data_IF_060299233987
#
_entry.id   IF_060299233987
#
_cell.length_a   1.000
_cell.length_b   1.000
_cell.length_c   1.000
_cell.angle_alpha   90.00
_cell.angle_beta   90.00
_cell.angle_gamma   90.00
#
_symmetry.space_group_name_H-M   'P 1'
#
loop_
_entity.id
_entity.type
_entity.pdbx_description
1 polymer ?
#
# COMPACT_ATOMS: atom_id res chain seq x y z
N UNK A 1 -2.06 -0.73 0.13
CA UNK A 1 -2.10 -1.78 -0.02
C UNK A 1 -1.73 -1.30 -1.62
N UNK A 2 -0.78 -2.79 -2.56
CA UNK A 2 -0.49 -1.76 -3.66
C UNK A 2 -1.88 -2.10 -4.93
N UNK A 3 -2.24 -1.21 -5.34
CA UNK A 3 -3.17 -1.37 -6.81
C UNK A 3 -2.13 -1.79 -7.92
N UNK A 4 -2.26 -3.17 -7.94
CA UNK A 4 -2.11 -3.32 -9.15
C UNK A 4 -2.80 -3.96 -10.04
N UNK A 5 -3.80 -3.50 -10.40
CA UNK A 5 -5.06 -3.38 -11.28
C UNK A 5 -5.38 -2.05 -12.46
N UNK A 6 -4.59 -0.92 -11.35
CA UNK A 6 -4.94 0.37 -12.06
C UNK A 6 -3.86 1.71 -12.60
N UNK A 7 -4.59 2.27 -13.48
CA UNK A 7 -3.53 2.82 -13.89
C UNK A 7 -4.59 4.37 -13.81
N UNK A 8 -3.50 5.57 -12.97
CA UNK A 8 -3.93 6.78 -12.57
C UNK A 8 -3.85 7.88 -14.06
N UNK A 9 -4.41 8.60 -14.07
CA UNK A 9 -4.25 9.59 -15.47
C UNK A 9 -4.49 10.68 -14.33
N UNK A 10 -3.92 12.25 -14.34
CA UNK A 10 -3.70 13.09 -13.82
C UNK A 10 -3.40 14.23 -14.38
N UNK A 11 -4.10 15.68 -14.38
CA UNK A 11 -3.73 16.13 -15.06
C UNK A 11 -3.68 18.06 -14.58
N UNK A 12 -2.88 18.94 -15.13
CA UNK A 12 -3.10 19.86 -14.55
C UNK A 12 -2.92 20.34 -12.93
N UNK A 13 -3.09 21.18 -12.40
CA UNK A 13 -2.65 21.80 -11.18
C UNK A 13 -4.53 21.80 -10.94
N UNK A 14 -4.96 21.37 -9.68
CA UNK A 14 -5.98 21.67 -8.98
C UNK A 14 -6.43 23.23 -8.96
N UNK A 15 -7.73 24.04 -9.72
CA UNK A 15 -7.99 25.31 -9.42
C UNK A 15 -8.46 25.62 -8.17
N UNK A 16 -8.42 26.78 -7.75
CA UNK A 16 -9.15 27.47 -6.62
C UNK A 16 -10.69 27.22 -7.14
N UNK A 17 -11.40 27.57 -6.08
CA UNK A 17 -12.90 27.97 -5.92
C UNK A 17 -13.34 29.50 -6.59
N UNK A 18 -12.03 30.31 -6.39
CA UNK A 18 -12.50 31.56 -6.99
C UNK A 18 -12.66 31.59 -8.30
N UNK A 19 -12.25 30.45 -9.05
CA UNK A 19 -12.06 30.35 -10.76
C UNK A 19 -13.48 29.11 -11.03
N UNK A 20 -15.00 29.39 -10.37
CA UNK A 20 -15.56 28.37 -11.04
C UNK A 20 -16.24 29.11 -12.03
N UNK A 21 -16.28 30.45 -11.40
CA UNK A 21 -16.98 31.24 -13.14
C UNK A 21 -16.63 30.47 -14.56
N UNK A 22 -15.58 29.96 -14.30
CA UNK A 22 -14.90 29.06 -15.33
C UNK A 22 -15.74 28.16 -15.73
N UNK A 23 -15.60 27.48 -14.90
CA UNK A 23 -17.22 26.07 -14.88
C UNK A 23 -17.76 26.19 -15.28
N UNK A 24 -18.99 27.42 -15.08
CA UNK A 24 -20.01 27.57 -15.33
C UNK A 24 -20.13 27.88 -17.23
N UNK A 25 -19.45 28.52 -17.47
CA UNK A 25 -18.90 29.62 -18.68
C UNK A 25 -18.35 28.72 -19.78
N UNK A 26 -17.81 27.27 -19.41
CA UNK A 26 -16.77 26.38 -20.27
C UNK A 26 -15.25 27.07 -20.53
N UNK A 27 -14.91 27.71 -19.73
CA UNK A 27 -13.65 28.53 -20.56
C UNK A 27 -12.49 27.44 -21.13
N UNK A 28 -12.09 28.09 -22.16
CA UNK A 28 -10.77 27.04 -22.76
C UNK A 28 -9.48 27.12 -21.93
N UNK A 29 -9.52 28.15 -21.20
CA UNK A 29 -8.17 28.11 -19.95
C UNK A 29 -8.73 26.51 -19.12
N UNK A 30 -9.64 26.59 -19.04
CA UNK A 30 -9.66 24.95 -17.87
C UNK A 30 -9.03 23.63 -18.98
N UNK A 31 -8.90 23.83 -20.16
CA UNK A 31 -8.62 22.05 -20.60
C UNK A 31 -7.13 22.01 -20.22
N UNK A 32 -6.33 23.38 -19.92
CA UNK A 32 -5.14 22.78 -19.48
C UNK A 32 -5.02 22.35 -18.20
N UNK A 33 -6.02 22.13 -17.22
CA UNK A 33 -5.54 22.27 -15.81
C UNK A 33 -6.98 20.74 -15.43
N UNK A 34 -8.03 20.88 -16.11
CA UNK A 34 -8.89 19.60 -16.25
C UNK A 34 -8.53 19.01 -17.79
N UNK A 35 -7.64 18.23 -17.78
CA UNK A 35 -7.88 17.63 -19.79
C UNK A 35 -8.82 16.63 -19.69
N UNK A 36 -9.63 16.34 -18.86
CA UNK A 36 -10.21 14.88 -18.66
C UNK A 36 -11.92 15.46 -19.06
N UNK A 37 -12.63 14.89 -19.90
CA UNK A 37 -13.80 15.37 -20.24
C UNK A 37 -14.79 13.83 -20.17
N UNK A 38 -15.60 13.91 -20.50
CA UNK A 38 -16.53 12.58 -20.72
C UNK A 38 -16.61 11.82 -22.26
N UNK A 39 -15.60 12.50 -23.15
CA UNK A 39 -15.00 12.02 -24.08
C UNK A 39 -14.10 11.08 -24.27
N UNK A 40 -12.87 11.88 -23.19
CA UNK A 40 -12.03 10.90 -22.86
C UNK A 40 -12.12 9.52 -22.21
N UNK A 41 -13.33 9.72 -21.20
CA UNK A 41 -13.88 8.57 -20.20
C UNK A 41 -14.26 7.36 -21.29
N UNK A 42 -15.15 8.21 -22.11
CA UNK A 42 -15.67 7.10 -22.92
C UNK A 42 -14.49 6.29 -23.97
N UNK A 43 -13.57 7.19 -24.59
CA UNK A 43 -12.62 6.44 -25.32
C UNK A 43 -11.71 5.77 -24.71
N UNK A 44 -11.06 5.88 -23.03
CA UNK A 44 -10.27 5.08 -22.25
C UNK A 44 -11.45 3.48 -22.47
N UNK A 45 -12.58 3.87 -21.91
CA UNK A 45 -13.49 2.63 -21.51
C UNK A 45 -13.21 1.87 -22.78
N UNK A 46 -13.43 2.03 -23.84
CA UNK A 46 -13.23 1.47 -25.69
C UNK A 46 -12.11 0.72 -25.84
N UNK A 47 -10.72 1.02 -25.09
CA UNK A 47 -9.67 0.48 -24.87
C UNK A 47 -9.96 -0.89 -24.15
N UNK A 48 -9.07 -1.56 -25.33
CA UNK A 48 -8.58 -3.49 -25.01
C UNK A 48 -8.13 -3.73 -23.88
N UNK A 49 -8.75 -4.43 -22.89
CA UNK A 49 -7.83 -4.60 -21.66
C UNK A 49 -8.48 -4.03 -20.16
N UNK A 50 -9.02 -2.78 -20.58
CA UNK A 50 -9.73 -1.63 -19.47
C UNK A 50 -11.07 -2.42 -19.32
N UNK A 51 -11.62 -2.59 -18.10
CA UNK A 51 -12.47 -3.20 -17.18
C UNK A 51 -13.91 -2.10 -17.23
N UNK A 52 -12.82 -0.39 -16.40
CA UNK A 52 -14.12 0.55 -15.69
C UNK A 52 -12.85 1.81 -15.79
N UNK A 53 -13.67 2.67 -15.93
CA UNK A 53 -13.34 4.06 -15.85
C UNK A 53 -13.68 4.94 -14.78
N UNK A 54 -12.86 5.26 -13.87
CA UNK A 54 -13.71 5.74 -12.72
C UNK A 54 -12.83 7.29 -12.66
N UNK A 55 -14.19 8.43 -12.15
CA UNK A 55 -13.75 9.87 -12.45
C UNK A 55 -13.50 10.65 -10.98
N UNK A 56 -12.51 11.42 -11.10
CA UNK A 56 -11.45 12.17 -9.49
C UNK A 56 -11.87 13.29 -10.07
N UNK A 57 -12.94 14.10 -9.11
CA UNK A 57 -12.49 15.79 -9.50
C UNK A 57 -11.85 16.47 -8.37
N UNK A 58 -10.84 17.05 -8.08
CA UNK A 58 -10.24 18.03 -7.04
C UNK A 58 -10.26 19.54 -7.36
N UNK A 59 -10.64 20.29 -6.60
CA UNK A 59 -11.01 21.64 -6.17
C UNK A 59 -10.60 22.39 -5.32
N UNK A 60 -9.74 23.36 -4.75
CA UNK A 60 -9.27 24.11 -3.55
C UNK A 60 -10.59 24.94 -3.59
N UNK A 61 -11.28 23.85 -2.34
CA UNK A 61 -12.11 25.58 -1.68
C UNK A 61 -11.12 26.06 -0.49
N UNK A 62 -12.16 27.10 0.05
CA UNK A 62 -11.67 28.34 0.91
C UNK A 62 -12.47 27.35 1.78
N UNK A 63 -12.14 27.13 3.25
CA UNK A 63 -12.63 27.12 4.56
C UNK A 63 -11.81 27.68 5.91
N UNK A 64 -13.07 27.86 6.47
CA UNK A 64 -12.44 28.95 7.69
C UNK A 64 -12.27 28.17 8.82
N UNK A 65 -11.25 27.93 9.47
CA UNK A 65 -10.74 27.31 10.61
C UNK A 65 -11.44 27.71 12.04
N UNK A 66 -11.11 26.85 12.93
CA UNK A 66 -12.03 27.74 14.62
C UNK A 66 -11.46 28.69 15.06
N UNK A 67 -10.05 29.21 14.51
CA UNK A 67 -9.31 30.22 14.64
C UNK A 67 -9.71 31.38 13.96
N UNK A 68 -10.92 31.50 12.98
CA UNK A 68 -11.05 32.73 12.02
C UNK A 68 -10.40 32.69 11.14
N UNK A 69 -9.25 32.04 11.16
CA UNK A 69 -8.17 31.63 9.52
C UNK A 69 -8.42 31.02 8.31
N UNK A 70 -8.88 32.09 7.48
CA UNK A 70 -8.87 30.99 5.89
C UNK A 70 -7.89 30.58 5.53
N UNK A 71 -8.29 28.73 5.51
CA UNK A 71 -7.30 28.42 4.75
C UNK A 71 -7.72 27.43 3.56
N UNK A 72 -7.44 27.01 2.64
CA UNK A 72 -7.68 26.23 1.58
C UNK A 72 -7.60 24.35 1.57
N UNK A 73 -8.84 23.82 1.97
CA UNK A 73 -9.10 22.35 2.08
C UNK A 73 -9.30 22.09 0.15
N UNK A 74 -8.88 20.81 -0.35
CA UNK A 74 -9.53 20.29 -1.49
C UNK A 74 -10.64 19.60 -1.05
N UNK A 75 -11.42 20.15 -1.91
CA UNK A 75 -12.50 19.14 -2.18
C UNK A 75 -12.62 18.03 -3.32
N UNK A 76 -12.81 17.21 -2.80
CA UNK A 76 -12.64 16.08 -3.49
C UNK A 76 -14.13 15.15 -4.30
N UNK A 77 -14.15 14.93 -5.47
CA UNK A 77 -15.27 14.18 -5.91
C UNK A 77 -14.83 13.14 -6.40
N UNK A 78 -15.40 12.03 -5.53
CA UNK A 78 -15.57 10.60 -5.74
C UNK A 78 -16.34 9.42 -6.42
N UNK A 79 -16.14 8.78 -7.29
CA UNK A 79 -17.61 7.68 -7.61
C UNK A 79 -17.50 6.79 -6.71
N UNK A 80 -18.31 6.39 -5.57
CA UNK A 80 -18.77 5.83 -4.58
C UNK A 80 -18.82 4.45 -5.42
N UNK A 81 -19.16 3.59 -6.69
CA UNK A 81 -18.39 2.45 -7.31
C UNK A 81 -17.15 2.71 -7.12
N UNK A 82 -16.17 3.43 -7.35
CA UNK A 82 -15.00 3.50 -8.08
C UNK A 82 -14.15 3.39 -6.26
N UNK A 83 -15.22 3.50 -5.00
CA UNK A 83 -14.87 3.52 -4.37
C UNK A 83 -14.05 1.81 -3.72
N UNK A 84 -15.39 1.42 -3.80
CA UNK A 84 -15.04 -0.25 -3.25
C UNK A 84 -13.79 -1.15 -3.55
N UNK A 85 -13.09 -0.68 -5.04
CA UNK A 85 -12.92 -1.69 -6.10
C UNK A 85 -11.29 -0.82 -6.17
N UNK A 86 -11.69 0.90 -6.66
CA UNK A 86 -10.02 1.71 -6.98
C UNK A 86 -9.30 2.14 -5.72
N UNK A 87 -10.02 3.01 -4.95
CA UNK A 87 -9.83 3.81 -3.56
C UNK A 87 -9.73 3.00 -2.41
N UNK A 88 -10.72 1.99 -2.07
CA UNK A 88 -10.76 1.23 -0.53
C UNK A 88 -9.04 0.70 -0.66
N UNK A 89 -8.52 0.07 -1.81
CA UNK A 89 -6.91 -0.58 -1.32
C UNK A 89 -5.85 0.74 -0.72
N UNK A 90 -6.49 2.11 -1.08
CA UNK A 90 -5.51 3.50 -0.68
C UNK A 90 -6.07 4.45 0.30
N UNK A 91 -7.35 3.73 1.01
CA UNK A 91 -7.98 4.19 2.31
C UNK A 91 -7.74 3.86 3.42
N UNK A 92 -6.66 4.12 3.80
CA UNK A 92 -6.54 3.77 5.15
C UNK A 92 -6.97 4.94 6.31
N UNK A 93 -8.16 4.46 6.53
CA UNK A 93 -9.73 4.67 6.97
C UNK A 93 -9.01 4.56 8.90
N UNK A 94 -8.92 6.04 9.26
CA UNK A 94 -8.33 5.88 10.85
C UNK A 94 -9.74 5.60 11.87
N UNK A 95 -10.94 6.36 11.58
CA UNK A 95 -12.33 6.03 12.06
C UNK A 95 -13.20 6.08 11.04
N UNK A 96 -14.16 5.51 11.89
CA UNK A 96 -15.93 5.86 11.02
C UNK A 96 -15.60 5.03 10.11
N UNK A 97 -16.30 5.00 8.56
CA UNK A 97 -16.75 4.37 7.68
C UNK A 97 -16.02 5.23 6.49
N UNK A 98 -16.08 4.03 5.25
CA UNK A 98 -16.25 5.42 4.11
C UNK A 98 -17.73 5.44 3.36
N UNK A 99 -18.22 6.10 2.73
CA UNK A 99 -18.84 6.58 2.02
C UNK A 99 -19.63 5.24 1.14
N UNK A 100 -21.13 5.27 1.81
CA UNK A 100 -21.76 4.48 0.80
C UNK A 100 -22.63 4.62 -0.09
N UNK A 101 -23.45 4.05 -1.01
CA UNK A 101 -24.72 4.08 -2.23
C UNK A 101 -25.97 4.69 -1.51
N UNK A 102 -26.21 6.05 -1.52
CA UNK A 102 -26.85 6.87 -1.32
C UNK A 102 -26.79 7.49 0.33
N UNK A 103 -25.62 8.17 0.39
CA UNK A 103 -25.13 8.94 1.68
C UNK A 103 -25.37 10.45 1.16
N UNK A 104 -25.92 11.42 1.30
CA UNK A 104 -26.32 12.56 1.06
C UNK A 104 -25.42 13.41 2.16
N UNK A 105 -25.14 14.50 1.67
CA UNK A 105 -24.36 15.30 2.25
C UNK A 105 -23.52 14.47 3.68
N UNK A 106 -23.23 13.83 2.98
CA UNK A 106 -22.02 13.30 4.02
C UNK A 106 -20.46 13.40 3.37
N UNK A 107 -19.25 13.14 4.08
CA UNK A 107 -18.19 13.46 4.16
C UNK A 107 -16.97 12.98 4.93
N UNK A 108 -16.11 12.73 4.25
CA UNK A 108 -14.66 11.94 4.58
C UNK A 108 -13.61 13.30 4.36
N UNK A 109 -13.04 13.10 5.82
CA UNK A 109 -11.98 14.13 5.84
C UNK A 109 -10.69 13.69 6.17
N UNK A 110 -9.57 14.36 5.74
CA UNK A 110 -8.05 13.73 5.97
C UNK A 110 -8.04 14.18 7.46
N UNK A 111 -7.19 13.18 8.05
CA UNK A 111 -6.47 13.45 9.24
C UNK A 111 -5.96 14.45 9.82
N UNK A 112 -5.46 15.39 8.68
CA UNK A 112 -4.64 16.29 8.87
C UNK A 112 -5.41 17.39 9.17
N UNK A 113 -6.78 17.34 8.54
CA UNK A 113 -7.76 18.31 8.32
C UNK A 113 -8.88 18.36 9.70
N UNK A 114 -8.71 17.11 9.99
CA UNK A 114 -9.46 16.56 11.33
C UNK A 114 -8.84 18.02 12.34
N UNK A 115 -7.44 17.58 12.39
CA UNK A 115 -6.74 17.97 13.78
C UNK A 115 -6.66 19.35 13.83
N UNK A 116 -6.85 20.24 12.59
CA UNK A 116 -7.03 21.59 12.41
C UNK A 116 -8.49 22.35 12.71
N UNK A 117 -9.07 21.31 12.08
CA UNK A 117 -10.83 22.14 12.33
C UNK A 117 -11.26 21.42 13.67
N UNK A 118 -10.22 20.70 14.50
CA UNK A 118 -10.68 19.96 15.71
C UNK A 118 -12.36 18.95 15.70
N UNK A 119 -12.41 18.54 14.48
CA UNK A 119 -13.60 17.84 14.29
C UNK A 119 -13.31 16.45 14.19
N UNK A 120 -14.64 15.54 14.56
CA UNK A 120 -14.35 13.87 14.53
C UNK A 120 -15.94 13.10 14.27
N UNK A 121 -16.14 12.27 13.94
CA UNK A 121 -16.77 11.31 12.84
C UNK A 121 -18.50 11.87 13.97
N UNK A 122 -19.34 12.17 13.05
CA UNK A 122 -20.45 12.59 13.33
C UNK A 122 -20.81 14.31 13.95
N UNK A 123 -19.60 14.84 13.83
CA UNK A 123 -19.38 16.20 13.46
C UNK A 123 -20.57 16.89 12.20
N UNK A 124 -20.90 18.18 11.78
CA UNK A 124 -21.27 18.79 10.74
C UNK A 124 -19.82 19.69 10.33
N UNK A 125 -19.56 19.60 9.22
CA UNK A 125 -18.52 20.13 8.64
C UNK A 125 -19.43 21.32 7.77
N UNK A 126 -19.05 22.60 8.30
CA UNK A 126 -19.66 23.77 7.12
C UNK A 126 -18.41 23.83 6.15
N UNK A 127 -18.97 24.20 4.90
CA UNK A 127 -17.86 24.51 3.72
C UNK A 127 -18.66 26.08 3.88
N UNK A 128 -17.87 26.93 3.42
CA UNK A 128 -18.42 28.26 2.76
C UNK A 128 -17.86 28.52 1.59
N UNK A 129 -18.43 28.41 0.86
CA UNK A 129 -18.29 28.26 -0.74
C UNK A 129 -18.78 29.71 -1.62
N UNK A 130 -18.58 31.05 -0.40
CA UNK A 130 -18.24 32.28 -1.12
C UNK A 130 -19.73 32.32 -1.04
N UNK A 131 -20.59 32.55 -0.02
CA UNK A 131 -21.73 33.03 0.64
C UNK A 131 -22.99 31.74 0.18
N UNK A 132 -23.25 30.41 0.20
CA UNK A 132 -23.79 29.75 0.45
C UNK A 132 -22.70 28.10 1.38
N UNK A 133 -23.05 28.27 3.10
CA UNK A 133 -23.15 27.64 3.43
C UNK A 133 -23.45 26.32 3.28
N UNK A 134 -22.49 24.83 2.70
CA UNK A 134 -22.82 23.95 2.56
C UNK A 134 -22.39 23.21 3.92
N UNK A 135 -23.27 22.61 4.65
CA UNK A 135 -23.22 21.42 5.71
C UNK A 135 -23.16 20.07 5.51
N UNK A 136 -22.14 19.02 5.90
CA UNK A 136 -21.64 17.92 5.64
C UNK A 136 -21.36 17.11 6.72
N UNK A 137 -22.18 15.71 7.17
CA UNK A 137 -21.77 15.50 7.99
C UNK A 137 -20.65 14.24 7.77
N UNK A 138 -19.92 14.76 8.47
CA UNK A 138 -18.77 13.58 8.95
C UNK A 138 -18.73 12.17 9.01
N UNK A 139 -18.26 11.66 8.16
CA UNK A 139 -18.82 10.25 8.37
C UNK A 139 -17.51 8.83 9.08
N UNK A 140 -16.48 9.51 8.13
CA UNK A 140 -15.63 8.78 8.58
C UNK A 140 -13.96 9.99 8.39
N UNK A 141 -12.83 9.53 8.68
CA UNK A 141 -11.91 9.93 8.25
C UNK A 141 -10.47 8.97 8.15
N UNK A 142 -9.78 9.81 7.49
CA UNK A 142 -8.83 8.87 6.77
C UNK A 142 -7.63 9.34 6.83
N UNK A 143 -6.05 8.57 6.43
CA UNK A 143 -5.04 9.21 6.21
C UNK A 143 -4.74 9.55 5.24
N UNK A 144 -4.63 8.26 3.92
CA UNK A 144 -4.24 8.15 2.55
C UNK A 144 -5.39 7.83 1.94
N UNK A 145 -5.78 8.44 0.71
CA UNK A 145 -6.89 8.02 -0.21
C UNK A 145 -6.72 8.08 -1.74
N UNK A 146 -6.25 9.36 -2.08
CA UNK A 146 -5.44 9.38 -3.31
C UNK A 146 -3.86 8.92 -3.72
N UNK A 147 -3.70 9.05 -4.77
CA UNK A 147 -1.72 8.88 -5.23
C UNK A 147 -1.52 10.52 -4.81
N UNK A 148 -0.34 10.26 -4.39
CA UNK A 148 0.54 11.52 -3.88
C UNK A 148 0.39 13.19 -4.84
N UNK A 149 0.42 12.51 -6.34
CA UNK A 149 0.11 13.05 -7.59
C UNK A 149 -0.83 13.92 -7.60
N UNK A 150 -2.22 13.77 -6.42
CA UNK A 150 -3.31 14.33 -6.95
C UNK A 150 -3.81 14.58 -5.26
N UNK A 151 -3.32 14.08 -4.49
CA UNK A 151 -3.94 14.28 -2.96
C UNK A 151 -3.44 15.43 -2.98
N UNK A 152 -4.72 16.31 -2.37
CA UNK A 152 -4.68 17.74 -1.44
C UNK A 152 -3.87 17.94 -0.41
N UNK A 153 -3.22 17.00 0.21
CA UNK A 153 -3.00 16.86 1.72
C UNK A 153 -3.94 16.59 2.22
N UNK A 154 -4.68 18.28 2.85
CA UNK A 154 -5.59 18.32 3.45
C UNK A 154 -7.21 18.01 2.21
N UNK A 155 -8.14 17.71 2.81
CA UNK A 155 -9.26 17.27 1.41
C UNK A 155 -10.53 16.69 2.54
N UNK A 156 -11.44 17.27 1.77
CA UNK A 156 -12.93 16.58 2.37
C UNK A 156 -13.30 16.04 1.28
N UNK A 157 -13.80 14.77 1.51
CA UNK A 157 -14.13 13.28 0.00
C UNK A 157 -15.44 13.56 0.44
N UNK A 158 -16.58 13.78 -0.74
CA UNK A 158 -18.08 13.34 -1.28
C UNK A 158 -18.18 12.67 -2.10
N UNK A 159 -19.40 12.53 -2.69
CA UNK A 159 -19.91 11.46 -3.90
C UNK A 159 -19.78 12.89 -4.83
N UNK A 160 -19.33 12.19 -6.03
CA UNK A 160 -18.87 12.77 -7.35
C UNK A 160 -20.64 13.44 -7.59
N UNK A 161 -21.55 13.13 -7.21
CA UNK A 161 -22.99 13.54 -7.73
C UNK A 161 -23.09 14.59 -6.56
N UNK A 162 -22.68 14.71 -4.89
CA UNK A 162 -22.53 15.48 -4.55
C UNK A 162 -22.01 16.61 -4.90
N UNK A 163 -20.52 16.40 -5.17
CA UNK A 163 -19.62 17.42 -5.33
C UNK A 163 -20.36 18.20 -6.43
N UNK A 164 -20.55 18.03 -7.52
CA UNK A 164 -20.84 18.86 -8.71
C UNK A 164 -22.13 19.46 -8.14
N UNK A 165 -23.15 18.95 -7.22
CA UNK A 165 -24.03 19.72 -7.14
C UNK A 165 -23.74 21.19 -6.10
N UNK A 166 -23.16 20.74 -5.02
CA UNK A 166 -22.02 21.86 -4.28
C UNK A 166 -21.67 23.10 -5.36
N UNK A 167 -20.74 22.70 -6.54
CA UNK A 167 -20.24 23.41 -7.37
C UNK A 167 -21.34 24.37 -8.13
N UNK A 168 -22.34 23.70 -8.42
CA UNK A 168 -23.24 24.33 -9.11
C UNK A 168 -23.15 23.94 -10.89
N UNK A 169 -22.06 23.13 -11.09
CA UNK A 169 -21.74 23.09 -12.59
C UNK A 169 -22.67 21.87 -13.17
N UNK A 170 -23.13 22.79 -14.46
CA UNK A 170 -24.08 21.97 -15.46
C UNK A 170 -23.33 21.13 -16.29
N UNK A 171 -23.83 19.53 -16.40
CA UNK A 171 -23.50 18.47 -16.79
C UNK A 171 -22.37 18.59 -18.01
N UNK A 172 -22.78 19.26 -19.02
CA UNK A 172 -22.13 19.96 -20.45
C UNK A 172 -20.67 20.52 -20.05
N UNK A 173 -20.67 20.72 -18.38
CA UNK A 173 -19.25 21.61 -18.66
C UNK A 173 -18.25 21.15 -17.28
N UNK A 174 -18.67 19.98 -16.57
CA UNK A 174 -17.57 19.10 -15.94
C UNK A 174 -16.65 18.45 -16.53
N UNK A 175 -15.51 18.65 -15.70
CA UNK A 175 -14.27 18.67 -16.38
C UNK A 175 -13.47 17.27 -15.10
N UNK A 176 -12.60 16.34 -15.29
CA UNK A 176 -11.72 16.01 -14.37
C UNK A 176 -9.80 16.20 -14.39
N UNK A 177 -10.17 16.02 -12.89
CA UNK A 177 -8.39 16.48 -12.55
C UNK A 177 -7.96 15.12 -12.98
N UNK A 178 -8.59 13.79 -12.62
CA UNK A 178 -7.82 12.76 -13.02
C UNK A 178 -8.53 11.59 -12.89
N UNK A 179 -8.24 10.51 -13.38
CA UNK A 179 -9.51 9.25 -14.11
C UNK A 179 -8.47 8.03 -13.85
N UNK A 180 -9.14 7.80 -12.87
CA UNK A 180 -8.38 5.71 -12.47
C UNK A 180 -8.78 4.87 -13.36
N UNK A 181 -8.29 4.29 -14.42
CA UNK A 181 -8.30 3.49 -14.85
C UNK A 181 -8.22 1.57 -14.65
N UNK A 182 -9.00 0.80 -14.48
CA UNK A 182 -9.32 -0.42 -14.29
C UNK A 182 -9.10 -1.21 -15.42
N UNK A 183 -8.00 -2.16 -15.02
CA UNK A 183 -7.35 -3.44 -15.99
C UNK A 183 -7.67 -4.67 -15.81
N UNK A 184 -8.31 -5.31 -16.49
CA UNK A 184 -8.83 -6.51 -16.23
C UNK A 184 -7.68 -7.72 -16.42
N UNK A 185 -6.32 -7.48 -16.37
CA UNK A 185 -5.22 -8.50 -16.37
C UNK A 185 -3.96 -7.02 -15.50
N UNK A 186 -3.71 -7.53 -14.43
CA UNK A 186 -2.31 -6.80 -14.15
C UNK A 186 -1.16 -6.78 -15.45
N UNK A 187 -1.04 -7.77 -15.95
CA UNK A 187 -0.06 -8.30 -17.07
C UNK A 187 -0.22 -7.17 -18.54
N UNK A 188 -1.58 -6.70 -18.38
CA UNK A 188 -1.85 -6.26 -19.73
C UNK A 188 -1.77 -4.08 -19.11
N UNK A 189 -1.52 -3.75 -18.06
CA UNK A 189 -1.56 -2.27 -17.86
C UNK A 189 -0.45 -1.66 -18.00
N UNK A 190 0.69 -2.29 -18.44
CA UNK A 190 1.73 -1.52 -18.39
C UNK A 190 1.56 -1.22 -20.29
N UNK A 191 0.88 -2.03 -20.98
CA UNK A 191 0.74 -1.79 -22.64
C UNK A 191 -0.35 -0.69 -22.66
N UNK A 192 -1.53 -0.76 -21.48
CA UNK A 192 -2.59 0.03 -21.26
C UNK A 192 -2.41 1.49 -21.41
N UNK A 193 -1.14 1.73 -20.30
CA UNK A 193 -0.63 2.62 -19.68
C UNK A 193 0.17 3.41 -20.68
N UNK A 194 1.01 2.70 -21.26
CA UNK A 194 1.86 3.27 -22.53
C UNK A 194 0.86 3.50 -23.62
N UNK A 195 -0.34 3.08 -23.94
CA UNK A 195 -0.81 3.20 -25.11
C UNK A 195 -1.59 4.89 -24.68
N UNK A 196 -2.11 5.02 -23.34
CA UNK A 196 -2.38 6.30 -22.56
C UNK A 196 -1.25 6.96 -22.57
N UNK A 197 -0.46 7.19 -22.18
CA UNK A 197 1.06 8.27 -22.64
C UNK A 197 0.77 8.12 -24.08
N UNK A 198 1.28 7.73 -25.05
CA UNK A 198 0.89 7.99 -26.35
C UNK A 198 -0.55 9.15 -26.84
N UNK A 199 -1.43 8.48 -26.05
CA UNK A 199 -2.16 9.70 -26.56
C UNK A 199 -2.87 11.08 -26.20
N UNK A 200 -2.45 10.66 -24.66
CA UNK A 200 -3.05 11.76 -23.80
C UNK A 200 -2.04 12.96 -23.43
N UNK A 201 -0.56 12.63 -23.21
CA UNK A 201 0.47 12.88 -22.47
C UNK A 201 0.97 14.62 -23.35
N UNK A 202 0.88 14.32 -24.98
CA UNK A 202 0.67 15.65 -25.45
C UNK A 202 -0.33 17.01 -25.48
N UNK A 203 -0.98 16.08 -24.80
CA UNK A 203 -2.67 17.05 -23.98
C UNK A 203 -2.11 17.65 -22.32
N UNK A 204 -1.33 16.93 -21.62
CA UNK A 204 -0.58 17.65 -20.18
C UNK A 204 -1.23 16.65 -19.16
N UNK A 205 -1.52 15.25 -19.89
CA UNK A 205 -1.81 14.65 -19.11
C UNK A 205 -0.50 13.53 -18.54
N UNK A 206 -0.50 13.26 -17.34
CA UNK A 206 0.75 12.09 -16.53
C UNK A 206 -0.15 11.17 -16.37
N UNK A 207 0.31 9.99 -16.74
CA UNK A 207 0.12 8.59 -16.63
C UNK A 207 0.84 7.55 -15.97
N UNK A 208 0.42 7.39 -14.66
CA UNK A 208 1.41 6.85 -13.34
C UNK A 208 0.14 5.35 -13.61
N UNK A 209 1.51 4.18 -13.85
CA UNK A 209 1.08 3.17 -13.75
C UNK A 209 1.52 2.08 -12.17
N UNK A 210 1.08 2.39 -11.46
CA UNK A 210 1.66 1.93 -10.30
C UNK A 210 2.53 0.44 -10.06
N UNK A 211 2.38 -0.22 -10.92
CA UNK A 211 2.78 -1.69 -10.80
C UNK A 211 4.02 -1.62 -11.23
N UNK A 212 4.58 -0.60 -11.98
CA UNK A 212 6.11 -0.23 -11.97
C UNK A 212 6.77 -0.21 -11.03
N UNK A 213 6.44 0.00 -9.74
CA UNK A 213 6.85 0.26 -8.44
C UNK A 213 7.20 -0.61 -7.82
N UNK A 214 5.89 -1.70 -7.57
CA UNK A 214 5.73 -3.09 -7.03
C UNK A 214 6.33 -4.13 -7.48
N UNK A 215 6.62 -4.21 -8.93
CA UNK A 215 7.20 -5.31 -10.09
C UNK A 215 8.93 -4.93 -9.59
N UNK A 216 9.40 -3.65 -9.44
CA UNK A 216 10.61 -3.15 -8.88
C UNK A 216 10.97 -3.83 -7.61
N UNK A 217 9.72 -3.54 -6.46
CA UNK A 217 10.04 -3.78 -5.22
C UNK A 217 9.73 -5.30 -5.34
N UNK A 218 9.19 -6.40 -5.82
CA UNK A 218 8.91 -7.63 -5.80
C UNK A 218 9.83 -8.53 -6.83
N UNK A 219 10.19 -7.81 -7.72
CA UNK A 219 11.77 -8.36 -8.45
C UNK A 219 12.78 -8.46 -7.49
N UNK A 220 13.05 -7.60 -6.68
CA UNK A 220 14.32 -7.36 -5.77
C UNK A 220 13.88 -7.97 -4.65
N UNK A 221 12.62 -8.42 -4.04
CA UNK A 221 11.77 -8.93 -3.12
C UNK A 221 12.13 -10.45 -3.69
N UNK A 222 11.83 -10.72 -4.78
CA UNK A 222 12.63 -12.49 -5.24
C UNK A 222 13.70 -12.76 -5.36
N UNK A 223 14.29 -11.54 -6.11
CA UNK A 223 15.46 -11.69 -6.08
C UNK A 223 16.80 -12.06 -4.68
N UNK A 224 16.26 -11.21 -3.87
CA UNK A 224 16.49 -11.00 -2.07
C UNK A 224 16.45 -12.84 -1.72
N UNK A 225 14.53 -12.91 -2.01
CA UNK A 225 14.43 -14.60 -1.34
C UNK A 225 15.08 -15.67 -1.95
N UNK A 226 15.25 -15.39 -3.31
CA UNK A 226 16.34 -16.19 -4.04
C UNK A 226 17.78 -16.28 -3.27
N UNK A 227 18.17 -15.22 -3.36
CA UNK A 227 20.17 -14.89 -3.07
C UNK A 227 19.81 -15.29 -1.33
N UNK A 228 18.89 -15.38 -0.33
CA UNK A 228 18.60 -15.81 0.89
C UNK A 228 18.19 -17.13 1.16
N UNK A 229 17.85 -17.75 0.38
CA UNK A 229 17.48 -19.20 0.02
C UNK A 229 18.61 -19.71 0.03
N UNK A 230 19.50 -19.57 -1.44
CA UNK A 230 20.89 -20.01 -1.56
C UNK A 230 22.15 -19.79 -0.29
N UNK A 231 22.39 -18.85 0.34
CA UNK A 231 22.77 -18.47 1.00
C UNK A 231 22.28 -19.40 2.53
N UNK A 232 21.28 -19.28 2.92
CA UNK A 232 20.81 -20.31 3.83
C UNK A 232 21.02 -21.96 3.67
N UNK A 233 21.35 -22.02 2.12
CA UNK A 233 21.39 -23.73 1.93
C UNK A 233 22.67 -23.61 2.06
N UNK A 234 24.07 -22.67 1.82
CA UNK A 234 25.57 -23.07 1.77
C UNK A 234 25.82 -22.76 2.90
N UNK A 235 25.17 -22.03 4.42
CA UNK A 235 25.39 -22.15 5.73
C UNK A 235 25.45 -23.21 6.12
N UNK A 236 23.90 -24.22 5.83
CA UNK A 236 23.76 -25.39 5.96
C UNK A 236 24.70 -26.28 5.77
N UNK A 237 25.00 -26.91 4.49
CA UNK A 237 26.13 -27.27 4.10
C UNK A 237 27.17 -27.27 5.07
N UNK A 238 27.43 -25.58 4.64
CA UNK A 238 29.03 -25.70 5.61
C UNK A 238 29.10 -25.79 7.15
N UNK A 239 28.07 -25.65 7.49
CA UNK A 239 27.83 -26.01 9.13
C UNK A 239 27.40 -28.06 9.16
N UNK A 240 26.85 -28.16 8.11
CA UNK A 240 27.03 -30.09 8.49
C UNK A 240 28.29 -30.59 8.09
N UNK A 241 28.73 -30.14 6.91
CA UNK A 241 30.55 -30.78 6.95
C UNK A 241 31.44 -30.66 7.95
N UNK A 242 31.21 -28.97 8.65
CA UNK A 242 31.82 -28.94 10.04
C UNK A 242 31.93 -29.93 11.09
N UNK A 243 30.99 -30.16 11.23
CA UNK A 243 30.30 -31.08 12.75
C UNK A 243 30.84 -32.67 11.92
N UNK A 244 30.63 -32.93 10.69
CA UNK A 244 31.19 -34.26 10.50
C UNK A 244 32.87 -34.36 10.55
N UNK A 245 33.35 -33.15 10.12
CA UNK A 245 34.68 -33.15 10.19
C UNK A 245 35.14 -33.39 11.76
N UNK A 246 34.88 -32.96 12.55
CA UNK A 246 34.82 -33.05 13.88
C UNK A 246 34.74 -34.12 14.67
N UNK A 247 33.29 -34.81 14.15
CA UNK A 247 33.33 -36.27 14.47
C UNK A 247 34.30 -37.23 13.79
N UNK A 248 34.85 -37.16 12.85
CA UNK A 248 35.64 -37.75 12.57
C UNK A 248 36.90 -37.81 13.41
N UNK A 249 37.82 -36.81 13.39
CA UNK A 249 38.53 -36.77 13.91
C UNK A 249 38.56 -36.94 15.82
N UNK A 250 37.20 -37.24 16.34
CA UNK A 250 37.12 -37.06 17.44
C UNK A 250 37.20 -39.12 17.72
N UNK A 251 36.30 -39.56 16.41
CA UNK A 251 36.64 -41.28 16.48
C UNK A 251 37.87 -41.59 15.93
N UNK A 252 39.02 -40.82 15.45
CA UNK A 252 40.38 -41.32 15.52
C UNK A 252 40.93 -41.21 16.59
N UNK A 253 40.52 -40.20 17.23
CA UNK A 253 41.15 -40.19 19.00
C UNK A 253 41.19 -41.42 19.61
N UNK A 254 39.60 -41.87 19.63
CA UNK A 254 39.44 -43.04 20.26
C UNK A 254 39.50 -44.10 19.84
N UNK A 255 40.40 -44.44 18.53
CA UNK A 255 40.66 -45.54 18.33
C UNK A 255 40.90 -46.75 19.29
N UNK A 256 41.97 -46.56 20.24
CA UNK A 256 42.53 -47.45 20.89
C UNK A 256 41.53 -47.86 22.15
N UNK A 257 40.29 -46.75 22.96
CA UNK A 257 39.21 -47.07 23.64
C UNK A 257 38.80 -48.42 22.61
N UNK A 258 38.06 -48.11 21.19
CA UNK A 258 37.30 -49.72 20.64
C UNK A 258 37.90 -50.52 20.48
N UNK A 259 39.55 -50.17 20.00
CA UNK A 259 40.24 -51.69 20.16
C UNK A 259 40.53 -52.43 21.63
N UNK A 260 40.48 -51.78 22.76
CA UNK A 260 39.92 -51.96 24.08
C UNK A 260 38.32 -52.77 24.02
N UNK A 261 37.73 -52.53 23.51
CA UNK A 261 36.48 -52.60 23.83
C UNK A 261 36.10 -54.11 23.12
N UNK A 262 36.79 -54.18 21.34
CA UNK A 262 36.77 -55.77 20.93
C UNK A 262 37.71 -56.51 21.62
N UNK A 263 39.17 -56.07 22.43
CA UNK A 263 39.40 -57.45 23.00
C UNK A 263 39.18 -57.48 24.37
N UNK A 264 37.50 -56.99 24.75
CA UNK A 264 37.37 -57.57 25.87
C UNK A 264 36.19 -58.68 25.37
N UNK A 265 36.05 -58.46 24.27
CA UNK A 265 34.71 -59.10 23.67
C UNK A 265 33.60 -58.89 23.35
N UNK A 266 33.55 -57.44 23.46
CA UNK A 266 32.00 -56.94 22.27
C UNK A 266 32.06 -57.04 21.45
N UNK A 267 30.93 -57.55 20.94
CA UNK A 267 29.91 -57.66 19.20
C UNK A 267 29.87 -56.12 18.82
N UNK A 268 30.78 -56.12 17.48
CA UNK A 268 30.58 -54.91 16.33
C UNK A 268 29.16 -54.59 16.45
N UNK A 269 28.35 -55.27 16.44
CA UNK A 269 26.71 -54.35 16.68
C UNK A 269 26.33 -53.71 18.01
N UNK A 270 27.11 -53.86 18.77
CA UNK A 270 27.05 -53.64 20.40
C UNK A 270 27.58 -51.93 20.19
N UNK A 271 29.03 -51.89 19.67
CA UNK A 271 29.85 -51.00 19.39
C UNK A 271 29.10 -50.27 18.57
N UNK A 272 28.62 -50.27 16.97
CA UNK A 272 28.04 -49.50 16.34
C UNK A 272 27.00 -48.99 16.81
N UNK A 273 26.27 -49.39 17.75
CA UNK A 273 25.02 -48.60 18.28
C UNK A 273 25.18 -47.88 19.20
N UNK A 274 26.41 -48.12 20.36
CA UNK A 274 27.35 -46.97 21.26
C UNK A 274 27.16 -46.31 20.46
N UNK A 275 28.28 -46.02 19.45
CA UNK A 275 28.48 -44.93 18.53
C UNK A 275 27.52 -44.16 17.92
N UNK A 276 26.23 -44.75 17.62
CA UNK A 276 24.95 -43.98 17.04
C UNK A 276 24.79 -43.31 18.26
N UNK A 277 24.46 -43.99 19.76
CA UNK A 277 23.63 -43.74 20.43
C UNK A 277 24.46 -42.44 21.22
N UNK A 278 25.94 -42.49 21.17
CA UNK A 278 26.45 -40.97 21.55
C UNK A 278 26.72 -40.43 20.69
N UNK A 279 25.87 -40.14 19.46
CA UNK A 279 26.15 -39.41 18.33
C UNK A 279 24.61 -38.62 18.44
N UNK A 280 23.63 -39.61 18.92
CA UNK A 280 22.17 -39.24 18.82
C UNK A 280 22.20 -38.08 19.88
N UNK A 281 22.56 -38.33 21.21
CA UNK A 281 22.98 -37.47 22.29
C UNK A 281 23.50 -36.22 22.23
N UNK A 282 24.87 -36.39 21.33
CA UNK A 282 25.30 -35.18 21.18
C UNK A 282 24.58 -34.20 20.44
N UNK A 283 23.82 -34.67 19.08
CA UNK A 283 23.08 -34.28 18.34
C UNK A 283 21.69 -33.08 18.75
N UNK A 284 21.10 -34.13 20.10
CA UNK A 284 20.04 -33.63 20.50
C UNK A 284 20.34 -32.58 21.26
N UNK A 285 21.64 -32.55 22.27
CA UNK A 285 21.81 -31.53 23.23
C UNK A 285 22.30 -30.50 22.42
N UNK A 286 22.66 -30.76 21.29
CA UNK A 286 23.60 -29.39 20.49
C UNK A 286 22.34 -28.67 19.52
N UNK A 287 21.36 -29.76 19.68
CA UNK A 287 20.00 -29.10 18.87
C UNK A 287 19.13 -28.20 20.37
N UNK A 288 19.22 -28.79 20.66
CA UNK A 288 18.58 -27.54 22.27
C UNK A 288 19.00 -26.18 22.50
N UNK A 289 20.86 -26.24 22.84
CA UNK A 289 21.67 -25.03 23.18
C UNK A 289 21.44 -24.43 21.48
N UNK A 290 21.21 -25.01 20.89
CA UNK A 290 20.70 -23.78 19.10
C UNK A 290 19.15 -23.46 19.13
N UNK A 291 18.57 -24.08 19.88
CA UNK A 291 17.04 -23.08 19.96
C UNK A 291 16.81 -22.37 21.15
N UNK A 292 17.43 -22.50 22.07
CA UNK A 292 17.65 -21.57 23.26
C UNK A 292 18.06 -20.18 22.62
N UNK A 293 19.14 -20.61 21.78
CA UNK A 293 20.14 -19.40 21.46
C UNK A 293 19.57 -18.88 20.58
N UNK A 294 18.70 -19.24 19.35
CA UNK A 294 17.67 -18.73 18.52
C UNK A 294 16.90 -18.02 18.88
N UNK A 295 16.43 -18.10 20.46
CA UNK A 295 15.32 -17.30 20.58
C UNK A 295 15.63 -16.35 21.36
N UNK A 296 16.77 -16.09 21.89
CA UNK A 296 17.55 -15.23 23.12
C UNK A 296 17.59 -14.07 21.94
N UNK A 297 19.14 -14.94 21.06
CA UNK A 297 19.46 -13.83 19.75
C UNK A 297 17.91 -13.12 18.86
N UNK A 298 17.20 -14.08 18.52
CA UNK A 298 16.00 -13.41 17.87
C UNK A 298 15.65 -12.29 18.08
N UNK A 299 15.32 -12.04 19.58
CA UNK A 299 14.80 -11.26 20.72
C UNK A 299 15.43 -10.30 20.40
N UNK A 300 16.85 -10.41 21.10
CA UNK A 300 17.94 -8.98 21.14
C UNK A 300 17.76 -8.59 19.64
N UNK A 301 18.07 -8.78 18.19
CA UNK A 301 18.29 -8.29 17.11
C UNK A 301 16.85 -8.15 16.96
N UNK A 302 15.44 -8.74 17.26
CA UNK A 302 14.17 -7.89 16.98
C UNK A 302 14.21 -6.78 18.08
N UNK A 303 14.87 -6.36 19.02
CA UNK A 303 14.81 -5.14 19.69
C UNK A 303 16.06 -4.12 19.22
N UNK A 304 17.20 -4.29 18.55
CA UNK A 304 17.90 -3.79 18.49
C UNK A 304 17.82 -3.06 16.52
N UNK A 305 17.70 -4.02 15.93
CA UNK A 305 17.10 -3.09 14.38
C UNK A 305 15.53 -2.62 14.09
N UNK A 306 14.77 -3.02 15.43
CA UNK A 306 13.43 -2.40 15.09
C UNK A 306 13.28 -1.43 16.00
N UNK A 307 13.53 0.51 15.80
CA UNK A 307 13.48 0.87 16.22
C UNK A 307 11.64 1.39 16.90
N UNK A 308 12.24 1.74 18.04
CA UNK A 308 10.34 1.47 18.80
C UNK A 308 9.58 2.38 18.31
N UNK A 309 9.92 3.43 17.42
CA UNK A 309 8.78 4.15 16.99
C UNK A 309 7.85 3.09 15.49
N UNK A 310 8.82 1.94 15.09
CA UNK A 310 7.70 1.08 14.33
C UNK A 310 6.62 -0.07 15.10
N UNK A 311 7.05 -0.24 16.32
CA UNK A 311 6.37 -1.42 16.78
C UNK A 311 5.35 -0.91 17.34
N UNK A 312 4.09 0.37 17.01
CA UNK A 312 2.96 0.53 17.38
C UNK A 312 2.32 0.51 15.85
N UNK A 313 3.11 0.28 14.71
CA UNK A 313 2.11 -0.03 13.53
C UNK A 313 2.33 -1.46 12.89
N UNK A 314 2.77 -2.49 13.29
CA UNK A 314 2.40 -3.77 13.11
C UNK A 314 2.34 -4.20 14.24
N UNK A 315 0.80 -4.33 14.66
CA UNK A 315 0.24 -5.31 15.44
C UNK A 315 -0.70 -5.72 14.63
N UNK A 316 -0.77 -6.64 13.33
CA UNK A 316 -0.97 -7.48 12.76
C UNK A 316 -0.83 -9.05 13.32
N UNK A 317 -1.63 -9.53 13.95
CA UNK A 317 -1.54 -11.27 14.28
C UNK A 317 -0.85 -11.84 13.62
N UNK A 318 0.19 -12.50 13.24
CA UNK A 318 0.36 -13.82 12.51
C UNK A 318 0.20 -14.89 13.10
N UNK A 319 -1.06 -15.03 13.57
CA UNK A 319 -1.83 -16.02 14.20
C UNK A 319 -2.05 -17.38 13.36
N UNK A 320 -2.78 -17.18 11.84
CA UNK A 320 -3.11 -18.33 10.97
C UNK A 320 -1.85 -18.13 9.74
N UNK A 321 -0.74 -18.64 9.67
CA UNK A 321 -0.57 -19.75 8.28
C UNK A 321 0.84 -20.38 9.11
#
# INVERSE_FOLDING_TARGET
MYNIGFVTMSGGSPVSYSSLEKFHSGAPELSDRYPFDEGVVGDVLEMEGVIDVFRIAVIWVPTTLPDDSVEYAGLVGVEISAAESALLPYASMWEGRFLEEGDVGCALINVDFEVDCGLSVGDELELDLGGEGVSLEVVGIYDALLSEEINPEKSVVVDFDEFWEILSVPQGYRRYSGVLVEVADPGMGEAVADELRRRYMEEGATVLYQYTLAKYTVALLANTVNTYRFTRLLLLTVASASIVLIRVIDLVRQREEIGLMTSVGWRDSHILGFLFWKSLIIGVLGFGVSLVLMYFGGGFFRRMIVPQKVSRMVSISFSDL
#
